data_IF_597621107649
#
_entry.id   IF_597621107649
#
_cell.length_a   1.000
_cell.length_b   1.000
_cell.length_c   1.000
_cell.angle_alpha   90.00
_cell.angle_beta   90.00
_cell.angle_gamma   90.00
#
_symmetry.space_group_name_H-M   'P 1'
#
loop_
_entity.id
_entity.type
_entity.pdbx_description
1 polymer ?
#
# COMPACT_ATOMS: atom_id res chain seq x y z
N UNK A 1 34.35 8.71 -12.70
CA UNK A 1 34.91 8.30 -11.33
C UNK A 1 33.84 7.20 -10.67
N UNK A 2 33.80 5.75 -10.72
CA UNK A 2 32.99 5.04 -9.54
C UNK A 2 33.10 5.57 -8.26
N UNK A 3 32.21 6.26 -7.46
CA UNK A 3 32.09 6.58 -6.38
C UNK A 3 31.95 5.40 -5.52
N UNK A 4 32.70 5.15 -4.80
CA UNK A 4 32.72 3.70 -3.95
C UNK A 4 31.94 4.15 -3.04
N UNK A 5 30.94 2.88 -2.64
CA UNK A 5 29.55 3.04 -1.39
C UNK A 5 30.43 2.27 0.04
N UNK A 6 31.30 3.34 0.64
CA UNK A 6 32.26 2.63 1.79
C UNK A 6 31.45 2.81 2.94
N UNK A 7 29.80 3.39 2.95
CA UNK A 7 28.91 3.11 4.59
C UNK A 7 27.71 2.32 4.35
N UNK A 8 27.46 1.58 5.57
CA UNK A 8 26.16 1.00 5.36
C UNK A 8 25.26 0.80 6.25
N UNK A 9 24.05 1.20 6.26
CA UNK A 9 23.53 0.47 7.18
C UNK A 9 22.67 -0.90 7.08
N UNK A 10 21.99 -1.75 7.81
CA UNK A 10 20.96 -2.76 7.72
C UNK A 10 19.97 -2.57 9.02
N UNK A 11 18.53 -2.41 8.29
CA UNK A 11 17.85 -2.43 9.12
C UNK A 11 16.48 -3.79 9.27
N UNK A 12 16.16 -3.73 10.26
CA UNK A 12 14.99 -5.33 10.16
C UNK A 12 13.97 -4.95 11.23
N UNK A 13 12.67 -4.22 9.71
CA UNK A 13 10.97 -4.24 10.37
C UNK A 13 10.37 -5.32 10.68
N UNK A 14 10.38 -5.68 11.52
CA UNK A 14 9.32 -6.62 12.15
C UNK A 14 7.81 -6.30 11.70
N UNK A 15 6.90 -7.03 10.77
CA UNK A 15 5.49 -7.19 11.26
C UNK A 15 5.24 -8.40 11.56
N UNK A 16 3.43 -8.07 11.88
CA UNK A 16 3.18 -9.28 12.61
C UNK A 16 2.52 -10.82 11.47
N UNK A 17 2.79 -10.41 10.24
CA UNK A 17 2.38 -11.68 8.99
C UNK A 17 3.31 -11.55 7.79
N UNK A 18 4.27 -12.23 7.63
CA UNK A 18 4.73 -12.62 6.37
C UNK A 18 4.45 -11.75 5.13
N UNK A 19 3.14 -11.92 5.11
CA UNK A 19 2.20 -10.99 4.12
C UNK A 19 2.15 -9.19 4.36
N UNK A 20 2.40 -9.16 5.71
CA UNK A 20 2.32 -7.40 5.95
C UNK A 20 3.22 -6.80 5.39
N UNK A 21 4.78 -7.82 5.58
CA UNK A 21 6.39 -7.80 5.73
C UNK A 21 5.82 -7.56 3.96
N UNK A 22 5.67 -8.37 2.99
CA UNK A 22 5.15 -8.40 1.50
C UNK A 22 4.87 -6.80 0.90
N UNK A 23 3.67 -6.98 1.49
CA UNK A 23 2.87 -5.58 0.89
C UNK A 23 3.28 -4.68 1.54
N UNK A 24 4.00 -4.29 2.18
CA UNK A 24 5.21 -2.99 2.81
C UNK A 24 5.95 -2.50 1.74
N UNK A 25 6.86 -4.15 1.58
CA UNK A 25 8.17 -3.86 0.60
C UNK A 25 7.42 -3.23 -0.49
N UNK A 26 6.62 -3.94 -1.16
CA UNK A 26 5.84 -3.45 -2.44
C UNK A 26 5.44 -1.66 -2.37
N UNK A 27 4.80 -0.80 -1.65
CA UNK A 27 4.50 0.28 -1.28
C UNK A 27 6.07 1.24 -1.08
N UNK A 28 7.04 0.16 -0.14
CA UNK A 28 8.18 1.10 -0.46
C UNK A 28 9.35 0.84 -1.69
N UNK A 29 8.75 0.13 -2.40
CA UNK A 29 10.04 0.01 -3.60
C UNK A 29 9.41 0.61 -4.80
N UNK A 30 8.46 1.63 -4.73
CA UNK A 30 7.67 2.11 -5.47
C UNK A 30 8.36 3.38 -6.33
N UNK A 31 9.43 3.75 -5.56
CA UNK A 31 10.44 4.85 -5.99
C UNK A 31 11.56 4.69 -5.84
N UNK A 32 12.54 4.28 -7.06
CA UNK A 32 13.98 4.47 -7.06
C UNK A 32 14.62 5.77 -6.45
N UNK A 33 15.31 5.51 -5.70
CA UNK A 33 16.84 6.66 -5.13
C UNK A 33 17.06 7.50 -5.93
N UNK A 34 16.73 8.64 -6.03
CA UNK A 34 17.00 10.02 -7.05
C UNK A 34 18.56 9.42 -7.69
N UNK A 35 19.41 9.78 -6.46
CA UNK A 35 20.68 9.82 -6.28
C UNK A 35 21.85 8.26 -6.45
N UNK A 36 21.21 7.14 -7.56
CA UNK A 36 21.88 5.84 -7.60
C UNK A 36 23.21 5.72 -7.48
N UNK A 37 24.08 6.90 -8.32
CA UNK A 37 25.34 6.63 -7.98
C UNK A 37 26.16 7.24 -6.63
N UNK A 38 24.99 7.35 -5.39
CA UNK A 38 26.01 8.12 -4.34
C UNK A 38 24.81 7.56 -3.27
N UNK A 39 23.88 6.71 -3.37
CA UNK A 39 23.13 5.97 -2.59
C UNK A 39 22.57 5.05 -3.24
N UNK A 40 22.27 3.45 -2.45
CA UNK A 40 22.18 2.67 -2.89
C UNK A 40 21.04 1.93 -1.73
N UNK A 41 19.85 1.93 -1.92
CA UNK A 41 18.80 1.09 -1.33
C UNK A 41 18.47 -0.18 -1.51
N UNK A 42 18.74 -1.54 -1.00
CA UNK A 42 18.36 -2.76 -1.35
C UNK A 42 17.13 -3.41 -0.60
N UNK A 43 16.23 -4.16 -0.58
CA UNK A 43 14.96 -4.44 0.31
C UNK A 43 14.78 -6.13 0.35
N UNK A 44 14.36 -6.71 1.29
CA UNK A 44 14.32 -8.16 0.91
C UNK A 44 13.44 -8.91 2.33
N UNK A 45 12.10 -9.98 2.21
CA UNK A 45 11.32 -10.23 3.31
C UNK A 45 12.48 -11.28 3.74
N UNK A 46 12.01 -11.61 5.19
CA UNK A 46 12.60 -12.73 5.61
C UNK A 46 11.30 -12.97 6.85
N UNK A 47 10.65 -13.82 6.27
CA UNK A 47 9.26 -14.30 6.48
C UNK A 47 8.68 -12.63 7.23
N UNK A 48 8.44 -12.56 8.53
CA UNK A 48 7.42 -11.48 9.11
C UNK A 48 8.36 -10.00 9.20
N UNK A 49 9.79 -10.37 8.73
CA UNK A 49 10.70 -9.24 8.63
C UNK A 49 11.06 -8.56 7.42
N UNK A 50 11.07 -7.49 7.15
CA UNK A 50 11.40 -6.35 6.16
C UNK A 50 12.78 -5.74 6.82
N UNK A 51 13.75 -6.36 5.45
CA UNK A 51 15.41 -6.49 5.81
C UNK A 51 15.62 -5.44 4.87
N UNK A 52 16.42 -4.15 5.12
CA UNK A 52 16.82 -2.93 4.57
C UNK A 52 17.98 -2.69 4.27
N UNK A 53 18.96 -2.66 3.43
CA UNK A 53 20.49 -2.21 3.39
C UNK A 53 20.45 -0.69 2.05
N UNK A 54 21.09 0.08 2.91
CA UNK A 54 21.39 1.12 2.76
C UNK A 54 22.86 1.73 2.67
N UNK A 55 23.18 1.82 1.35
CA UNK A 55 24.49 1.75 1.34
C UNK A 55 25.14 3.20 0.88
N UNK A 56 26.21 4.44 1.29
CA UNK A 56 26.22 5.34 0.83
C UNK A 56 27.67 5.90 0.95
N UNK A 57 27.96 6.93 -0.19
CA UNK A 57 29.71 7.26 -0.39
C UNK A 57 30.12 8.23 1.16
N UNK A 58 29.21 8.46 1.61
CA UNK A 58 28.87 9.65 2.86
C UNK A 58 28.41 8.94 4.39
N UNK A 59 28.77 9.45 5.52
CA UNK A 59 27.78 9.45 6.48
C UNK A 59 26.63 10.50 6.62
N UNK A 60 26.94 11.45 5.89
CA UNK A 60 25.65 12.04 5.86
C UNK A 60 24.80 12.09 5.04
N UNK A 61 25.31 11.45 3.65
CA UNK A 61 23.98 10.96 2.73
C UNK A 61 23.29 9.62 3.13
N UNK A 62 24.08 8.95 4.36
CA UNK A 62 23.70 7.65 4.84
C UNK A 62 22.70 8.23 5.48
N UNK A 63 22.31 8.96 6.47
CA UNK A 63 21.41 9.35 7.51
C UNK A 63 20.29 10.22 6.19
N UNK A 64 20.69 10.76 5.61
CA UNK A 64 19.88 11.76 5.15
C UNK A 64 18.83 10.42 4.04
N UNK A 65 19.86 9.49 3.78
CA UNK A 65 18.87 8.45 2.85
C UNK A 65 17.91 7.61 3.82
N UNK A 66 18.35 6.66 5.17
CA UNK A 66 18.34 6.35 6.18
C UNK A 66 16.75 6.96 6.73
N UNK A 67 16.70 8.49 6.89
CA UNK A 67 15.74 8.85 7.93
C UNK A 67 14.74 9.58 6.59
N UNK A 68 14.80 9.38 5.16
CA UNK A 68 13.92 9.81 4.36
C UNK A 68 12.99 7.85 3.85
N UNK A 69 13.97 6.82 3.99
CA UNK A 69 13.43 6.03 3.95
C UNK A 69 12.42 5.44 5.47
N UNK A 70 12.86 5.70 6.72
CA UNK A 70 12.04 5.89 7.95
C UNK A 70 10.66 6.74 8.06
N UNK A 71 10.49 7.79 7.02
CA UNK A 71 9.53 8.69 7.26
C UNK A 71 8.39 7.73 6.23
N UNK A 72 8.63 7.26 4.80
CA UNK A 72 8.21 6.05 3.73
C UNK A 72 7.71 5.15 4.78
N UNK A 73 8.35 4.69 5.65
CA UNK A 73 7.93 3.04 6.88
C UNK A 73 6.81 3.68 7.05
N UNK A 74 6.67 5.16 7.69
CA UNK A 74 6.01 5.25 9.06
C UNK A 74 4.48 5.56 8.03
N UNK A 75 4.97 6.10 7.05
CA UNK A 75 3.29 6.43 6.63
C UNK A 75 2.91 5.45 6.13
N UNK A 76 3.52 4.09 5.62
CA UNK A 76 2.79 2.66 5.21
C UNK A 76 2.35 2.19 6.35
N UNK A 77 3.44 2.52 7.36
CA UNK A 77 2.84 1.53 8.63
C UNK A 77 1.28 1.87 8.66
N UNK A 78 1.09 3.27 8.96
CA UNK A 78 0.32 4.03 9.42
C UNK A 78 -1.33 3.63 8.21
N UNK A 79 -1.02 3.81 7.32
CA UNK A 79 -1.90 3.10 6.21
C UNK A 79 -2.36 1.09 6.63
N UNK A 80 -1.14 0.41 6.81
CA UNK A 80 -1.30 -0.70 6.94
C UNK A 80 -2.38 -1.16 8.38
N UNK A 81 -2.07 0.17 9.36
CA UNK A 81 -2.59 -0.05 11.06
C UNK A 81 -4.35 0.52 10.53
N UNK A 82 -4.49 1.30 9.50
CA UNK A 82 -6.00 1.95 9.39
C UNK A 82 -6.76 0.94 8.24
N UNK A 83 -5.72 0.45 7.59
CA UNK A 83 -6.83 -0.21 6.23
C UNK A 83 -5.98 -1.92 6.33
N UNK A 84 -5.04 -2.66 6.80
CA UNK A 84 -5.05 -3.90 6.45
C UNK A 84 -5.98 -4.93 7.09
N UNK A 85 -6.23 -6.10 6.43
CA UNK A 85 -7.03 -6.63 7.13
C UNK A 85 -6.46 -7.25 8.51
N UNK A 86 -7.02 -7.76 10.12
CA UNK A 86 -6.23 -8.17 10.49
C UNK A 86 -6.60 -9.80 10.73
N UNK A 87 -4.96 -9.81 11.07
CA UNK A 87 -4.28 -11.24 10.74
C UNK A 87 -4.68 -11.90 11.15
N UNK A 88 -5.53 -11.81 12.25
CA UNK A 88 -7.10 -12.89 12.79
C UNK A 88 -8.18 -12.97 12.62
N UNK A 89 -8.82 -12.00 11.39
CA UNK A 89 -9.95 -11.67 11.22
C UNK A 89 -9.79 -13.42 9.82
N UNK A 90 -10.79 -13.59 9.79
CA UNK A 90 -11.10 -15.11 8.96
C UNK A 90 -12.22 -14.50 8.09
N UNK A 91 -11.62 -14.15 6.47
CA UNK A 91 -12.40 -13.22 5.54
C UNK A 91 -12.89 -14.79 5.18
N UNK A 92 -14.36 -14.47 4.95
CA UNK A 92 -15.11 -15.41 3.96
C UNK A 92 -14.42 -15.36 2.59
N UNK A 93 -14.44 -16.54 2.05
CA UNK A 93 -13.89 -16.45 0.46
C UNK A 93 -14.70 -15.92 0.04
N UNK A 94 -14.32 -16.06 -1.78
CA UNK A 94 -15.29 -15.45 -2.83
C UNK A 94 -16.36 -16.06 -3.22
N UNK A 95 -16.63 -17.40 -2.80
CA UNK A 95 -17.94 -18.46 -2.97
C UNK A 95 -18.43 -18.29 -1.48
N UNK A 96 -18.21 -18.33 -0.84
CA UNK A 96 -18.74 -18.33 0.20
C UNK A 96 -19.90 -16.60 0.45
N UNK A 97 -19.01 -15.34 0.04
CA UNK A 97 -19.55 -13.95 -0.18
C UNK A 97 -20.60 -13.71 -1.57
N UNK A 98 -20.28 -14.77 -2.79
CA UNK A 98 -21.29 -14.70 -3.31
C UNK A 98 -22.34 -15.63 -2.78
N UNK A 99 -22.08 -16.52 -2.06
CA UNK A 99 -23.47 -17.42 -1.17
C UNK A 99 -24.09 -16.19 -0.77
N UNK A 100 -23.63 -15.41 0.52
CA UNK A 100 -24.12 -14.66 1.34
C UNK A 100 -24.83 -13.79 -0.05
N UNK A 101 -24.21 -13.23 -0.77
CA UNK A 101 -24.70 -11.80 -1.69
C UNK A 101 -26.33 -12.92 -2.38
N UNK A 102 -26.35 -14.23 -3.18
CA UNK A 102 -27.20 -14.79 -3.54
C UNK A 102 -28.26 -14.69 -2.60
N UNK A 103 -27.99 -15.14 -1.29
CA UNK A 103 -29.07 -15.55 0.17
C UNK A 103 -29.82 -13.87 0.52
N UNK A 104 -28.74 -12.84 0.18
CA UNK A 104 -29.59 -11.43 0.80
C UNK A 104 -30.26 -11.64 -0.03
N UNK A 105 -29.69 -11.08 -1.18
CA UNK A 105 -30.69 -11.17 -2.98
C UNK A 105 -32.23 -11.75 -2.57
N UNK A 106 -32.77 -13.17 -2.18
CA UNK A 106 -33.81 -13.98 -1.99
C UNK A 106 -34.23 -13.75 -0.47
N UNK A 107 -33.79 -13.12 0.14
CA UNK A 107 -34.38 -13.06 1.83
C UNK A 107 -34.72 -11.80 1.87
N UNK A 108 -33.94 -10.82 0.57
CA UNK A 108 -34.08 -9.17 0.85
C UNK A 108 -35.63 -9.08 -0.60
N UNK A 109 -36.69 -9.69 0.28
CA UNK A 109 -37.72 -9.10 -0.55
C UNK A 109 -38.25 -8.14 -1.08
N UNK A 110 -38.00 -7.24 -2.62
CA UNK A 110 -38.38 -5.94 -3.12
C UNK A 110 -38.00 -5.03 -2.24
N UNK A 111 -37.27 -4.35 -1.78
CA UNK A 111 -37.33 -3.27 -1.34
C UNK A 111 -36.92 -2.34 -2.57
N UNK A 112 -38.06 -2.15 -3.22
CA UNK A 112 -37.58 -0.82 -4.29
C UNK A 112 -37.00 0.05 -4.01
N UNK A 113 -36.08 0.24 -5.08
CA UNK A 113 -34.56 0.68 -4.98
C UNK A 113 -35.51 2.27 -4.60
N UNK A 114 -34.48 3.23 -3.44
CA UNK A 114 -35.09 4.67 -3.20
C UNK A 114 -35.40 5.65 -4.71
N UNK A 115 -36.28 5.77 -5.00
CA UNK A 115 -36.61 6.39 -6.26
C UNK A 115 -35.87 7.99 -5.69
N UNK A 116 -35.21 8.20 -6.32
CA UNK A 116 -34.31 9.55 -6.47
C UNK A 116 -35.40 10.36 -7.34
N UNK A 117 -36.64 11.27 -6.86
CA UNK A 117 -37.37 11.63 -7.55
C UNK A 117 -36.36 12.40 -8.61
N UNK A 118 -35.97 12.39 -9.84
CA UNK A 118 -34.93 12.79 -10.81
C UNK A 118 -35.65 14.46 -10.68
N UNK A 119 -34.53 15.15 -10.21
CA UNK A 119 -34.79 16.83 -10.41
C UNK A 119 -34.66 16.96 -11.81
N UNK A 120 -36.00 18.02 -12.39
CA UNK A 120 -35.95 18.43 -13.74
C UNK A 120 -34.14 18.43 -14.08
N UNK A 121 -34.18 18.10 -14.84
CA UNK A 121 -32.92 18.26 -15.47
C UNK A 121 -32.80 19.80 -16.52
N UNK A 122 -32.37 20.51 -16.14
CA UNK A 122 -31.78 21.74 -16.82
C UNK A 122 -30.64 21.14 -18.19
N UNK A 123 -31.66 21.12 -19.17
CA UNK A 123 -31.18 20.62 -20.42
C UNK A 123 -31.79 20.74 -21.79
N UNK A 124 -32.72 21.74 -21.85
CA UNK A 124 -33.77 21.91 -23.25
C UNK A 124 -32.37 22.70 -24.05
N UNK A 125 -31.85 21.80 -24.92
CA UNK A 125 -30.72 22.40 -26.30
C UNK A 125 -31.18 21.86 -27.57
N UNK A 126 -32.22 22.51 -27.85
CA UNK A 126 -32.49 21.65 -29.58
C UNK A 126 -31.73 22.05 -30.28
N UNK A 127 -30.89 21.01 -30.63
CA UNK A 127 -30.52 20.93 -31.93
C UNK A 127 -31.63 20.90 -33.07
N UNK A 128 -31.67 22.24 -33.84
CA UNK A 128 -32.47 22.43 -35.48
C UNK A 128 -31.03 21.85 -36.64
N UNK A 129 -31.78 21.31 -37.50
CA UNK A 129 -30.61 20.55 -38.57
C UNK A 129 -31.48 21.30 -39.63
#
# INVERSE_FOLDING_TARGET
>A
MSSQLSHSVTLRIPFHTAQHAAHAKRALDVDREVNAGFVERSTKVEGDELVVLVRATSLRLLRLATNSFLSSVELVLRTMGEFAPDPDEVLPSDAELEAISAAAHLEGGGRKGIELKGGAGAGGGEEVK
#
